data_IF_652597478377
#
_entry.id   IF_652597478377
#
_cell.length_a   1.000
_cell.length_b   1.000
_cell.length_c   1.000
_cell.angle_alpha   90.00
_cell.angle_beta   90.00
_cell.angle_gamma   90.00
#
_symmetry.space_group_name_H-M   'P 1'
#
loop_
_entity.id
_entity.type
_entity.pdbx_description
1 polymer ?
#
# COMPACT_ATOMS: atom_id res chain seq x y z
N UNK A 1 -11.38 -15.96 1.44
CA UNK A 1 -9.84 -16.07 1.58
C UNK A 1 -9.95 -16.26 -0.01
N UNK A 2 -9.15 -15.21 -0.85
CA UNK A 2 -8.71 -15.87 -2.27
C UNK A 2 -6.95 -15.41 -2.52
N UNK A 3 -6.30 -16.07 -3.77
CA UNK A 3 -4.98 -15.98 -4.38
C UNK A 3 -5.28 -15.04 -5.32
N UNK A 4 -4.31 -14.43 -5.46
CA UNK A 4 -4.14 -12.97 -6.42
C UNK A 4 -2.59 -13.13 -6.84
N UNK A 5 -1.93 -13.22 -8.07
CA UNK A 5 -0.04 -13.41 -8.55
C UNK A 5 -0.48 -12.28 -9.73
N UNK A 6 0.70 -11.48 -9.68
CA UNK A 6 0.80 -11.18 -10.94
C UNK A 6 2.26 -11.08 -10.85
N UNK A 7 3.05 -10.00 -11.47
CA UNK A 7 4.68 -9.73 -11.79
C UNK A 7 5.05 -8.82 -10.64
N UNK A 8 4.35 -8.07 -9.85
CA UNK A 8 4.53 -7.77 -8.68
C UNK A 8 4.46 -8.10 -7.26
N UNK A 9 4.11 -9.03 -7.47
CA UNK A 9 3.44 -9.69 -5.47
C UNK A 9 2.59 -11.11 -6.04
N UNK A 10 2.82 -11.86 -4.87
CA UNK A 10 1.72 -12.93 -4.70
C UNK A 10 1.01 -12.18 -3.41
N UNK A 11 -0.50 -12.65 -3.38
CA UNK A 11 -0.97 -12.15 -2.72
C UNK A 11 -2.34 -13.06 -2.00
N UNK A 12 -2.33 -13.10 -0.66
CA UNK A 12 -3.76 -13.43 -0.26
C UNK A 12 -4.83 -12.48 -0.19
N UNK A 13 -5.70 -12.42 -0.17
CA UNK A 13 -7.11 -11.65 -0.11
C UNK A 13 -8.09 -12.09 1.03
N UNK A 14 -8.84 -11.38 1.86
CA UNK A 14 -9.83 -11.21 3.25
C UNK A 14 -9.61 -12.52 3.54
N UNK A 15 -8.27 -13.02 4.26
CA UNK A 15 -7.79 -14.05 5.33
C UNK A 15 -8.73 -14.38 6.38
N UNK A 16 -8.86 -13.20 7.07
CA UNK A 16 -10.08 -13.79 8.22
C UNK A 16 -11.06 -12.96 7.51
N UNK A 17 -12.36 -13.93 7.88
CA UNK A 17 -13.63 -14.06 8.22
C UNK A 17 -14.41 -12.50 9.09
N UNK A 18 -13.92 -11.36 8.79
CA UNK A 18 -14.32 -11.06 9.86
C UNK A 18 -15.69 -9.78 9.48
N UNK A 19 -16.43 -9.35 10.39
CA UNK A 19 -17.86 -8.88 10.19
C UNK A 19 -17.78 -7.49 9.24
N UNK A 20 -16.86 -6.41 9.77
CA UNK A 20 -16.06 -5.52 8.97
C UNK A 20 -14.97 -5.27 8.49
N UNK A 21 -14.77 -4.79 7.38
CA UNK A 21 -13.31 -4.79 6.65
C UNK A 21 -12.92 -6.32 5.61
N UNK A 22 -11.26 -6.55 5.74
CA UNK A 22 -10.96 -7.60 5.55
C UNK A 22 -9.60 -7.48 5.47
N UNK A 23 -8.79 -8.45 5.60
CA UNK A 23 -7.09 -8.82 6.27
C UNK A 23 -6.37 -9.33 4.77
N UNK A 24 -5.60 -8.78 4.49
CA UNK A 24 -4.86 -9.48 3.35
C UNK A 24 -3.14 -8.98 3.67
N UNK A 25 -2.92 -9.88 2.58
CA UNK A 25 -1.27 -10.55 2.70
C UNK A 25 -0.70 -10.36 2.05
N UNK A 26 0.25 -9.40 1.44
CA UNK A 26 1.29 -9.64 0.01
C UNK A 26 2.31 -9.84 0.06
N UNK A 27 3.02 -10.93 -0.58
CA UNK A 27 4.01 -11.67 -0.80
C UNK A 27 5.02 -10.88 -1.92
N UNK A 28 5.63 -9.86 -1.60
CA UNK A 28 6.73 -9.09 -2.92
C UNK A 28 7.82 -9.47 -3.12
N UNK A 29 8.50 -9.88 -4.21
CA UNK A 29 9.33 -11.16 -4.50
C UNK A 29 10.13 -9.75 -5.09
N UNK A 30 9.61 -8.81 -5.99
CA UNK A 30 10.56 -8.05 -6.64
C UNK A 30 10.96 -6.45 -5.82
N UNK A 31 12.17 -5.96 -6.11
CA UNK A 31 12.05 -4.70 -5.43
C UNK A 31 12.49 -3.85 -6.41
N UNK A 32 11.65 -4.14 -7.63
CA UNK A 32 11.76 -3.31 -8.55
C UNK A 32 10.25 -2.89 -9.34
N UNK A 33 9.22 -3.39 -8.44
CA UNK A 33 7.59 -3.31 -9.05
C UNK A 33 7.42 -2.19 -7.88
N UNK A 34 6.68 -0.80 -8.42
CA UNK A 34 6.08 -0.20 -7.44
C UNK A 34 4.41 -0.62 -7.27
N UNK A 35 3.84 -0.42 -6.15
CA UNK A 35 2.47 -0.51 -6.13
C UNK A 35 2.17 0.48 -5.39
N UNK A 36 1.56 1.63 -6.37
CA UNK A 36 0.62 3.02 -6.42
C UNK A 36 -0.05 3.63 -7.38
N UNK A 37 -0.61 4.13 -7.79
CA UNK A 37 -0.87 5.31 -6.14
C UNK A 37 -2.32 5.05 -5.77
N UNK A 38 -3.05 4.31 -4.91
CA UNK A 38 -4.49 4.64 -4.53
C UNK A 38 -5.01 5.24 -3.01
N UNK A 39 -6.08 5.72 -3.81
CA UNK A 39 -6.83 6.39 -2.51
C UNK A 39 -8.21 6.06 -2.26
N UNK A 40 -8.79 6.33 -1.08
CA UNK A 40 -10.31 5.85 -0.72
C UNK A 40 -10.99 7.21 -0.32
N UNK A 41 -12.24 7.23 -0.57
CA UNK A 41 -12.90 7.90 0.28
C UNK A 41 -13.97 7.98 2.04
N UNK A 42 -14.05 6.64 2.10
CA UNK A 42 -14.70 6.19 2.95
C UNK A 42 -13.34 5.06 4.03
N UNK A 43 -12.91 4.53 3.23
CA UNK A 43 -11.91 3.27 3.81
C UNK A 43 -10.89 3.72 4.57
N UNK A 44 -10.36 3.15 5.73
CA UNK A 44 -8.99 3.62 5.80
C UNK A 44 -7.88 2.25 6.11
N UNK A 45 -6.65 2.44 5.71
CA UNK A 45 -6.21 1.20 5.52
C UNK A 45 -4.78 1.35 6.95
N UNK A 46 -4.44 -0.03 7.39
CA UNK A 46 -3.56 -0.33 8.27
C UNK A 46 -2.33 -1.11 8.17
N UNK A 47 -0.96 -0.41 8.01
CA UNK A 47 -0.16 -1.30 6.96
C UNK A 47 0.95 -1.46 8.45
N UNK A 48 1.54 -3.10 8.00
CA UNK A 48 2.53 -3.40 8.75
C UNK A 48 3.41 -4.55 8.18
N UNK A 49 4.57 -4.49 8.52
CA UNK A 49 5.63 -5.14 7.78
C UNK A 49 6.07 -6.28 8.63
N UNK A 50 5.80 -7.51 8.30
CA UNK A 50 5.74 -8.37 8.57
C UNK A 50 6.89 -9.72 8.66
N UNK A 51 7.93 -9.15 7.54
CA UNK A 51 9.04 -9.71 7.06
C UNK A 51 10.02 -8.48 5.83
N UNK A 52 11.03 -8.23 5.89
CA UNK A 52 11.73 -7.43 5.18
C UNK A 52 11.20 -6.16 4.94
N UNK A 53 11.32 -5.28 4.62
CA UNK A 53 11.22 -4.04 4.58
C UNK A 53 10.86 -3.72 3.54
N UNK A 54 10.00 -2.08 3.05
CA UNK A 54 9.06 -1.68 2.29
C UNK A 54 9.26 0.22 2.53
N UNK A 55 9.37 0.76 1.59
CA UNK A 55 9.45 2.02 1.07
C UNK A 55 8.07 2.34 0.93
N UNK A 56 7.32 3.55 2.16
CA UNK A 56 6.10 3.07 1.95
C UNK A 56 5.98 4.82 1.32
N UNK A 57 5.23 5.29 0.41
CA UNK A 57 4.50 6.79 -0.30
C UNK A 57 3.55 7.14 0.44
N UNK A 58 2.80 8.43 0.74
CA UNK A 58 1.94 9.20 0.77
C UNK A 58 2.00 10.05 0.46
N UNK A 59 0.58 10.48 -0.91
CA UNK A 59 0.69 11.91 -1.05
C UNK A 59 -0.93 12.60 -0.74
N UNK A 60 -0.50 13.36 0.30
CA UNK A 60 -1.51 14.06 1.13
C UNK A 60 -1.84 15.69 0.43
N UNK A 61 -2.94 15.87 0.36
CA UNK A 61 -3.77 16.52 -0.25
C UNK A 61 -3.66 17.98 0.32
N UNK A 62 -3.43 19.43 0.20
CA UNK A 62 -3.27 20.35 0.53
C UNK A 62 -4.06 21.25 0.27
N UNK A 63 -4.46 22.13 1.01
CA UNK A 63 -5.30 23.76 1.17
C UNK A 63 -5.53 23.79 -0.63
N UNK A 64 -4.45 23.98 -1.18
CA UNK A 64 -4.22 24.55 -2.53
C UNK A 64 -4.48 23.51 -3.92
N UNK A 65 -5.03 22.80 -3.56
CA UNK A 65 -5.30 21.20 -4.26
C UNK A 65 -4.23 20.61 -5.16
N UNK A 66 -2.88 20.67 -4.46
CA UNK A 66 -1.50 20.21 -4.64
C UNK A 66 -1.39 19.09 -3.78
N UNK A 67 -1.19 18.28 -3.79
CA UNK A 67 -0.46 17.00 -2.92
C UNK A 67 1.28 17.20 -2.62
N UNK A 68 1.11 16.97 -1.26
CA UNK A 68 2.92 16.69 -0.56
C UNK A 68 2.95 15.15 -0.40
N UNK A 69 4.15 14.64 -0.94
CA UNK A 69 4.62 13.71 -0.66
C UNK A 69 5.39 13.31 0.55
N UNK A 70 4.76 12.21 1.29
CA UNK A 70 5.71 12.11 2.41
C UNK A 70 5.78 10.47 2.25
N UNK A 71 7.37 10.02 2.67
CA UNK A 71 8.04 9.02 2.63
C UNK A 71 8.05 8.11 4.16
N UNK A 72 7.70 7.17 4.52
CA UNK A 72 7.51 6.35 5.71
C UNK A 72 8.48 4.72 5.25
N UNK A 73 9.37 4.29 6.14
CA UNK A 73 9.72 3.07 5.94
C UNK A 73 9.13 1.97 7.17
N UNK A 74 8.92 0.88 6.64
CA UNK A 74 8.38 -0.13 7.37
C UNK A 74 9.14 -1.14 7.56
N UNK A 75 9.63 -2.05 8.04
CA UNK A 75 11.05 -2.99 8.74
C UNK A 75 10.42 -4.49 9.49
N UNK A 76 10.46 -5.37 9.33
CA UNK A 76 9.89 -6.02 10.65
C UNK A 76 11.42 -6.00 11.84
N UNK A 77 12.25 -5.43 11.48
CA UNK A 77 13.36 -5.03 12.71
C UNK A 77 12.35 -4.15 13.73
N UNK A 78 11.65 -3.40 13.40
CA UNK A 78 10.77 -1.76 14.22
C UNK A 78 9.64 -2.04 13.60
N UNK A 79 9.08 -2.93 14.38
CA UNK A 79 7.87 -3.40 14.12
C UNK A 79 6.90 -1.96 14.47
N UNK A 80 6.02 -2.02 13.27
CA UNK A 80 4.70 -0.52 13.80
C UNK A 80 3.35 -0.90 12.82
N UNK A 81 2.48 0.01 12.94
CA UNK A 81 1.64 -0.05 12.18
C UNK A 81 1.32 1.58 11.54
N UNK A 82 1.34 1.48 10.42
CA UNK A 82 0.93 3.33 9.63
C UNK A 82 -0.25 2.90 9.13
N UNK A 83 -1.63 4.49 9.45
CA UNK A 83 -2.95 4.59 8.95
C UNK A 83 -2.88 5.21 7.73
N UNK A 84 -3.65 4.65 6.58
CA UNK A 84 -4.07 5.83 6.02
C UNK A 84 -5.16 5.86 5.93
N UNK A 85 -5.10 7.28 5.89
CA UNK A 85 -7.05 8.18 6.09
C UNK A 85 -7.48 8.23 4.98
N UNK A 86 -8.76 8.22 4.87
CA UNK A 86 -9.41 8.39 3.39
C UNK A 86 -8.62 10.07 2.63
N UNK A 87 -8.59 10.24 1.85
CA UNK A 87 -8.28 10.81 0.82
C UNK A 87 -6.46 11.05 0.36
N UNK A 88 -5.93 10.35 1.13
CA UNK A 88 -4.36 9.95 1.45
C UNK A 88 -3.76 9.20 0.06
N UNK A 89 -3.28 9.66 -0.80
CA UNK A 89 -3.01 8.34 -1.58
C UNK A 89 -1.90 7.69 -0.92
N UNK A 90 -1.46 6.32 -1.22
CA UNK A 90 -0.84 5.56 -0.81
C UNK A 90 -0.23 4.79 -1.79
N UNK A 91 1.00 4.01 -1.42
CA UNK A 91 1.88 3.10 -2.25
C UNK A 91 3.18 2.96 -1.54
N UNK A 92 3.67 1.90 -2.01
CA UNK A 92 4.75 1.19 -1.64
C UNK A 92 5.55 0.50 -2.87
N UNK A 93 6.79 0.09 -2.07
CA UNK A 93 7.78 -0.87 -2.99
C UNK A 93 8.43 -1.74 -1.73
N UNK A 94 8.87 -2.79 -1.75
CA UNK A 94 9.55 -3.61 -1.32
C UNK A 94 11.02 -3.16 -1.50
N UNK A 95 12.12 -3.01 -0.33
CA UNK A 95 13.61 -2.73 0.02
C UNK A 95 14.10 -4.51 -0.54
N UNK A 96 13.44 -5.40 -0.09
CA UNK A 96 14.18 -6.55 0.57
C UNK A 96 12.98 -7.37 -0.76
N UNK A 97 14.05 -8.24 -1.27
CA UNK A 97 12.88 -9.35 -2.07
C UNK A 97 12.82 -10.05 -0.93
N UNK A 98 11.07 -10.36 -1.04
CA UNK A 98 10.28 -11.88 -0.52
C UNK A 98 9.99 -10.53 0.86
N UNK A 99 10.18 -9.38 0.75
CA UNK A 99 8.90 -8.85 1.87
C UNK A 99 7.87 -8.97 2.31
N UNK A 100 6.91 -9.11 3.27
CA UNK A 100 5.75 -9.19 3.11
C UNK A 100 4.78 -8.32 4.19
N UNK A 101 3.79 -7.67 3.67
CA UNK A 101 2.93 -6.50 4.01
C UNK A 101 1.70 -7.27 4.39
N UNK A 102 1.34 -6.93 5.55
CA UNK A 102 0.28 -7.13 6.57
C UNK A 102 -0.50 -6.02 6.53
N UNK A 103 -2.02 -6.23 5.87
CA UNK A 103 -2.94 -5.06 5.58
C UNK A 103 -4.33 -5.17 6.12
N UNK A 104 -5.13 -4.48 6.70
CA UNK A 104 -6.32 -4.41 7.14
C UNK A 104 -7.02 -3.22 6.37
N UNK A 105 -7.85 -3.26 5.87
CA UNK A 105 -9.13 -2.46 5.27
C UNK A 105 -10.25 -2.60 6.00
N UNK A 106 -10.74 -1.33 6.05
CA UNK A 106 -11.96 -0.77 7.36
C UNK A 106 -13.15 -1.33 6.71
N UNK A 107 -13.10 -1.30 5.41
CA UNK A 107 -14.25 -2.03 4.42
C UNK A 107 -13.65 -2.98 3.19
N UNK A 108 -14.77 -3.79 2.97
CA UNK A 108 -14.63 -5.31 1.96
C UNK A 108 -14.02 -3.85 0.71
N UNK A 109 -13.79 -4.88 -0.09
CA UNK A 109 -12.82 -4.13 -1.35
C UNK A 109 -14.14 -3.97 -2.29
N UNK A 110 -14.44 -2.25 -2.77
CA UNK A 110 -15.21 -1.91 -2.93
C UNK A 110 -14.37 -1.11 -4.54
N UNK A 111 -14.63 -1.40 -5.81
CA UNK A 111 -14.07 -0.76 -6.69
C UNK A 111 -14.65 0.57 -7.13
N UNK A 112 -15.59 1.19 -6.53
CA UNK A 112 -16.32 2.41 -6.51
C UNK A 112 -15.61 3.30 -5.59
N UNK A 113 -14.73 2.94 -4.63
CA UNK A 113 -13.91 3.74 -3.69
C UNK A 113 -12.81 3.92 -3.73
N UNK A 114 -12.24 3.17 -4.90
CA UNK A 114 -10.97 3.30 -5.02
C UNK A 114 -10.33 3.87 -6.12
N UNK A 115 -9.56 5.08 -5.94
CA UNK A 115 -9.28 5.95 -7.08
C UNK A 115 -7.72 5.62 -7.34
N UNK A 116 -7.59 6.32 -8.64
CA UNK A 116 -6.24 5.37 -8.67
C UNK A 116 -5.28 6.71 -9.61
N UNK A 117 -3.89 7.18 -8.99
CA UNK A 117 -2.93 7.77 -10.08
C UNK A 117 -1.66 6.90 -9.88
N UNK A 118 -0.87 7.64 -11.34
CA UNK A 118 0.22 6.94 -11.78
C UNK A 118 1.33 7.01 -10.88
N UNK A 119 2.40 6.35 -10.83
CA UNK A 119 3.38 6.45 -10.22
C UNK A 119 4.31 7.60 -11.35
N UNK A 120 4.25 8.95 -10.62
CA UNK A 120 4.98 9.90 -10.83
C UNK A 120 4.33 11.20 -11.07
N UNK A 121 2.67 11.25 -10.75
CA UNK A 121 1.86 11.92 -10.93
C UNK A 121 2.08 13.11 -9.68
N UNK A 122 2.54 12.95 -8.69
CA UNK A 122 2.91 13.95 -7.69
C UNK A 122 4.27 14.32 -8.19
N UNK A 123 5.20 14.46 -8.88
CA UNK A 123 6.36 14.20 -9.17
C UNK A 123 7.53 13.78 -8.42
N UNK A 124 7.12 12.55 -7.81
CA UNK A 124 7.90 11.95 -7.17
C UNK A 124 9.07 10.61 -7.54
N UNK A 125 10.04 10.60 -6.39
CA UNK A 125 10.88 9.27 -7.15
C UNK A 125 11.27 8.42 -5.97
N UNK A 126 10.45 7.15 -6.59
CA UNK A 126 10.39 5.75 -5.51
C UNK A 126 12.16 5.11 -5.33
N UNK A 127 13.30 6.01 -6.30
CA UNK A 127 14.35 5.50 -6.37
C UNK A 127 14.99 4.27 -7.09
N UNK A 128 13.67 3.77 -7.90
CA UNK A 128 13.69 3.13 -8.80
C UNK A 128 12.67 3.04 -10.13
N UNK A 129 12.92 2.46 -11.64
CA UNK A 129 12.00 2.72 -12.34
C UNK A 129 10.78 1.31 -12.21
N UNK A 130 9.22 1.57 -12.76
CA UNK A 130 8.36 0.80 -12.43
C UNK A 130 8.71 0.11 -13.50
N UNK A 131 9.12 -1.81 -13.37
CA UNK A 131 8.88 -2.62 -14.65
C UNK A 131 7.42 -3.44 -14.23
#
# INVERSE_FOLDING_TARGET
MYYHEDDRAQRLFDVFDVLDGQINVSYVNSTEHIVAWHKHNIQYDYWCCVKGSFKVGMAIPKDDGTYEVKWEYLSDKNPRVIEMVPGVYHGYKAIEPGSILLYYLTHKYNPEDEIRAKVGDFGEDWGTENK
#
